data_IF_797219702362
#
_entry.id   IF_797219702362
#
_cell.length_a   1.000
_cell.length_b   1.000
_cell.length_c   1.000
_cell.angle_alpha   90.00
_cell.angle_beta   90.00
_cell.angle_gamma   90.00
#
_symmetry.space_group_name_H-M   'P 1'
#
loop_
_entity.id
_entity.type
_entity.pdbx_description
1 polymer ?
#
# COMPACT_ATOMS: atom_id res chain seq x y z
N UNK A 1 -27.87 -15.48 -1.86
CA UNK A 1 -28.34 -14.20 -2.75
C UNK A 1 -27.63 -13.98 -4.37
N UNK A 2 -28.17 -13.64 -4.50
CA UNK A 2 -27.35 -13.69 -6.27
C UNK A 2 -26.47 -12.14 -6.15
N UNK A 3 -25.41 -12.78 -6.62
CA UNK A 3 -24.28 -11.43 -6.64
C UNK A 3 -24.17 -10.65 -7.63
N UNK A 4 -24.95 -9.39 -7.49
CA UNK A 4 -24.70 -8.44 -8.11
C UNK A 4 -23.49 -7.90 -9.05
N UNK A 5 -23.17 -8.49 -10.40
CA UNK A 5 -22.12 -8.13 -10.98
C UNK A 5 -22.63 -6.92 -12.20
N UNK A 6 -21.86 -6.07 -12.43
CA UNK A 6 -21.59 -5.20 -13.35
C UNK A 6 -20.16 -5.00 -14.02
N UNK A 7 -20.25 -5.13 -15.18
CA UNK A 7 -19.04 -4.67 -16.16
C UNK A 7 -18.96 -3.65 -16.73
N UNK A 8 -18.41 -3.15 -16.61
CA UNK A 8 -17.93 -1.78 -18.17
C UNK A 8 -16.59 -2.09 -18.66
N UNK A 9 -17.01 -2.05 -19.93
CA UNK A 9 -16.86 -2.08 -20.79
C UNK A 9 -15.60 -1.11 -22.03
N UNK A 10 -14.65 -0.91 -21.80
CA UNK A 10 -13.82 0.36 -22.41
C UNK A 10 -13.30 1.33 -21.77
N UNK A 11 -12.63 2.43 -22.03
CA UNK A 11 -11.90 3.46 -21.23
C UNK A 11 -12.82 4.37 -20.66
N UNK A 12 -12.56 4.50 -19.45
CA UNK A 12 -13.70 5.33 -18.14
C UNK A 12 -12.97 6.44 -17.15
N UNK A 13 -11.20 5.90 -18.26
CA UNK A 13 -10.16 7.22 -17.34
C UNK A 13 -10.88 9.16 -17.05
N UNK A 14 -12.04 9.48 -17.72
CA UNK A 14 -12.60 10.50 -17.42
C UNK A 14 -14.01 10.22 -16.02
N UNK A 15 -14.10 9.17 -15.62
CA UNK A 15 -15.30 8.90 -14.47
C UNK A 15 -14.36 8.58 -13.49
N UNK A 16 -14.92 9.56 -12.42
CA UNK A 16 -14.83 9.29 -11.12
C UNK A 16 -15.39 8.50 -10.78
N UNK A 17 -15.04 8.32 -9.19
CA UNK A 17 -16.02 7.21 -8.45
C UNK A 17 -16.78 6.11 -8.38
N UNK A 18 -16.20 5.07 -8.98
CA UNK A 18 -16.85 4.04 -9.67
C UNK A 18 -16.65 3.54 -8.49
N UNK A 19 -17.86 2.39 -8.21
CA UNK A 19 -17.77 2.07 -6.81
C UNK A 19 -17.53 2.90 -5.39
N UNK A 20 -17.88 4.21 -5.02
CA UNK A 20 -17.41 5.27 -3.75
C UNK A 20 -18.91 4.65 -3.30
N UNK A 21 -18.46 4.14 -1.86
CA UNK A 21 -19.19 3.59 -0.66
C UNK A 21 -19.85 2.22 -0.79
N UNK A 22 -19.58 1.45 -2.11
CA UNK A 22 -19.98 0.47 -2.29
C UNK A 22 -19.79 -0.67 -0.81
N UNK A 23 -20.98 -1.53 -0.93
CA UNK A 23 -21.33 -2.56 0.35
C UNK A 23 -20.90 -4.16 0.13
N UNK A 24 -21.51 -4.14 -1.20
CA UNK A 24 -21.56 -5.93 -1.63
C UNK A 24 -21.34 -5.58 -3.29
N UNK A 25 -21.79 -6.64 -3.42
CA UNK A 25 -21.38 -7.03 -5.08
C UNK A 25 -19.85 -7.01 -5.76
N UNK A 26 -19.92 -6.93 -7.33
CA UNK A 26 -18.90 -7.08 -8.09
C UNK A 26 -18.87 -5.62 -9.06
N UNK A 27 -18.09 -5.31 -9.34
CA UNK A 27 -17.44 -4.49 -10.61
C UNK A 27 -15.87 -4.59 -11.03
N UNK A 28 -16.53 -5.16 -12.77
CA UNK A 28 -15.19 -5.70 -13.49
C UNK A 28 -15.53 -4.56 -14.19
N UNK A 29 -14.02 -3.83 -14.57
CA UNK A 29 -13.34 -2.92 -15.72
C UNK A 29 -13.00 -2.93 -16.52
N UNK A 30 -13.17 -3.34 -17.80
CA UNK A 30 -12.09 -3.36 -18.53
C UNK A 30 -11.79 -2.55 -19.48
N UNK A 31 -10.30 -1.37 -18.72
CA UNK A 31 -9.88 -0.35 -19.12
C UNK A 31 -9.65 0.44 -18.04
N UNK A 32 -9.17 2.00 -18.20
CA UNK A 32 -8.43 2.64 -17.52
C UNK A 32 -9.62 3.60 -16.91
N UNK A 33 -9.31 3.88 -15.69
CA UNK A 33 -10.51 4.28 -14.52
C UNK A 33 -9.52 5.71 -14.04
N UNK A 34 -10.94 6.92 -14.02
CA UNK A 34 -10.49 8.11 -13.11
C UNK A 34 -10.27 8.22 -11.61
N UNK A 35 -10.43 9.07 -11.21
CA UNK A 35 -9.58 9.44 -9.67
C UNK A 35 -11.03 8.67 -8.94
N UNK A 36 -10.71 8.39 -7.66
CA UNK A 36 -11.37 7.93 -6.47
C UNK A 36 -12.07 6.81 -6.52
N UNK A 37 -11.82 5.76 -7.48
CA UNK A 37 -11.98 4.55 -7.71
C UNK A 37 -12.33 3.87 -6.30
N UNK A 38 -13.62 3.02 -5.90
CA UNK A 38 -14.06 2.59 -4.31
C UNK A 38 -13.57 3.43 -3.24
N UNK A 39 -13.77 4.75 -3.05
CA UNK A 39 -13.62 5.17 -2.46
C UNK A 39 -14.85 5.61 -0.94
N UNK A 40 -13.86 4.92 0.07
CA UNK A 40 -15.44 4.67 1.18
C UNK A 40 -16.07 3.46 1.10
N UNK A 41 -15.41 2.27 0.64
CA UNK A 41 -15.89 1.25 0.09
C UNK A 41 -16.18 0.48 1.62
N UNK A 42 -17.03 -0.53 1.37
CA UNK A 42 -17.32 -1.45 3.12
C UNK A 42 -17.35 -2.63 2.68
N UNK A 43 -17.07 -2.64 1.51
CA UNK A 43 -17.41 -4.25 0.98
C UNK A 43 -17.80 -4.58 -0.41
N UNK A 44 -17.55 -5.72 -0.93
CA UNK A 44 -18.23 -6.27 -2.16
C UNK A 44 -16.31 -6.33 -2.65
N UNK A 45 -15.90 -6.63 -4.32
CA UNK A 45 -15.09 -6.40 -4.81
C UNK A 45 -14.76 -5.54 -6.42
N UNK A 46 -13.95 -4.65 -6.51
CA UNK A 46 -13.96 -4.05 -7.87
C UNK A 46 -12.28 -4.29 -8.70
N UNK A 47 -12.51 -5.08 -9.93
CA UNK A 47 -11.27 -5.48 -10.50
C UNK A 47 -11.26 -4.39 -11.77
N UNK A 48 -10.12 -4.13 -12.09
CA UNK A 48 -10.03 -3.17 -12.99
C UNK A 48 -8.78 -3.42 -13.96
N UNK A 49 -8.77 -4.12 -15.35
CA UNK A 49 -8.18 -4.37 -16.15
C UNK A 49 -7.15 -3.31 -17.29
N UNK A 50 -6.42 -2.24 -16.34
CA UNK A 50 -6.30 -0.51 -16.70
C UNK A 50 -5.53 -0.45 -15.40
N UNK A 51 -5.16 1.05 -15.78
CA UNK A 51 -4.99 1.92 -14.60
C UNK A 51 -5.32 2.95 -14.71
N UNK A 52 -5.59 3.09 -12.81
CA UNK A 52 -6.38 3.79 -11.85
C UNK A 52 -6.00 5.63 -11.80
N UNK A 53 -6.53 6.43 -11.67
CA UNK A 53 -6.13 7.56 -11.16
C UNK A 53 -5.87 7.63 -9.61
N UNK A 54 -5.98 8.75 -9.57
CA UNK A 54 -5.38 8.89 -7.86
C UNK A 54 -6.50 8.55 -7.12
N UNK A 55 -5.74 8.59 -5.50
CA UNK A 55 -7.06 8.42 -4.65
C UNK A 55 -7.75 6.91 -4.46
N UNK A 56 -7.52 5.88 -5.54
CA UNK A 56 -8.21 4.83 -5.46
C UNK A 56 -8.35 4.53 -3.84
N UNK A 57 -9.15 3.62 -3.71
CA UNK A 57 -9.65 2.98 -2.36
C UNK A 57 -9.52 3.70 -1.70
N UNK A 58 -9.76 5.32 -1.38
CA UNK A 58 -9.66 6.34 -0.41
C UNK A 58 -10.50 5.90 0.42
N UNK A 59 -9.96 5.94 1.71
CA UNK A 59 -10.71 5.55 2.83
C UNK A 59 -11.60 4.19 3.15
N UNK A 60 -10.87 3.29 2.60
CA UNK A 60 -11.73 1.77 1.80
C UNK A 60 -11.88 1.53 3.77
N UNK A 61 -12.47 0.88 3.93
CA UNK A 61 -13.53 0.05 5.20
C UNK A 61 -13.41 -1.28 5.07
N UNK A 62 -13.66 -1.76 4.12
CA UNK A 62 -13.62 -3.02 3.71
C UNK A 62 -13.99 -3.11 2.19
N UNK A 63 -14.27 -4.73 2.47
CA UNK A 63 -13.78 -5.39 0.56
C UNK A 63 -12.31 -5.47 0.07
N UNK A 64 -12.48 -5.85 -1.25
CA UNK A 64 -11.10 -5.75 -2.28
C UNK A 64 -10.97 -4.87 -3.34
N UNK A 65 -10.09 -4.49 -3.72
CA UNK A 65 -9.88 -3.53 -5.13
C UNK A 65 -8.58 -4.34 -5.61
N UNK A 66 -8.73 -4.65 -6.81
CA UNK A 66 -7.78 -5.22 -7.65
C UNK A 66 -7.46 -4.26 -9.03
N UNK A 67 -6.17 -3.89 -9.31
CA UNK A 67 -5.65 -3.19 -9.94
C UNK A 67 -4.83 -3.67 -10.95
N UNK A 68 -4.88 -4.70 -12.15
CA UNK A 68 -3.85 -5.10 -12.93
C UNK A 68 -2.76 -4.34 -13.95
N UNK A 69 -3.28 -2.96 -13.92
CA UNK A 69 -2.24 -2.09 -14.17
C UNK A 69 -1.73 -1.03 -13.23
N UNK A 70 -1.48 0.62 -13.38
CA UNK A 70 -0.26 0.75 -11.96
C UNK A 70 -1.83 1.92 -11.50
N UNK A 71 -1.48 2.43 -10.24
CA UNK A 71 -1.96 3.35 -9.78
C UNK A 71 -1.70 4.51 -9.43
N UNK A 72 -2.23 5.67 -9.69
CA UNK A 72 -1.60 7.27 -9.65
C UNK A 72 -1.49 7.61 -8.30
N UNK A 73 -0.90 8.50 -7.89
CA UNK A 73 -0.90 8.92 -6.63
C UNK A 73 -1.96 9.08 -5.49
N UNK A 74 -1.99 9.18 -4.03
CA UNK A 74 -2.77 9.06 -2.75
C UNK A 74 -3.47 7.48 -2.98
N UNK A 75 -2.85 6.41 -3.35
CA UNK A 75 -3.31 4.81 -2.88
C UNK A 75 -4.04 4.62 -1.84
N UNK A 76 -5.47 4.88 -1.47
CA UNK A 76 -5.53 3.92 -0.24
C UNK A 76 -5.36 4.98 0.96
N UNK A 77 -5.13 6.70 0.73
CA UNK A 77 -4.62 7.94 1.56
C UNK A 77 -6.16 8.22 2.10
N UNK A 78 -5.99 9.32 2.72
CA UNK A 78 -7.06 9.93 3.18
C UNK A 78 -7.68 10.91 2.10
N UNK A 79 -8.65 11.64 2.23
CA UNK A 79 -8.92 12.88 1.89
C UNK A 79 -8.19 14.05 2.38
N UNK A 80 -7.88 15.11 2.01
CA UNK A 80 -7.00 16.01 2.24
C UNK A 80 -7.58 16.98 3.45
N UNK A 81 -6.35 17.20 4.96
CA UNK A 81 -6.98 17.81 5.94
C UNK A 81 -7.51 16.43 6.77
N UNK A 82 -7.70 15.17 6.37
CA UNK A 82 -8.38 14.12 7.22
C UNK A 82 -7.15 13.39 7.56
N UNK A 83 -6.89 13.24 9.12
CA UNK A 83 -6.25 12.23 9.66
C UNK A 83 -6.13 10.59 9.69
N UNK A 84 -7.23 9.91 9.13
CA UNK A 84 -7.58 8.91 8.76
C UNK A 84 -7.63 8.54 7.43
N UNK A 85 -6.63 7.37 6.88
CA UNK A 85 -6.87 6.91 5.32
C UNK A 85 -7.76 5.35 5.55
N UNK A 86 -7.16 4.54 5.23
CA UNK A 86 -7.71 3.08 4.89
C UNK A 86 -7.71 2.63 6.21
N UNK A 87 -9.22 1.98 6.53
CA UNK A 87 -9.20 1.13 8.08
C UNK A 87 -9.69 -0.28 7.92
N UNK A 88 -9.19 -0.58 6.67
CA UNK A 88 -9.84 -2.12 6.18
C UNK A 88 -9.91 -2.47 5.53
N UNK A 89 -10.08 -3.32 4.39
CA UNK A 89 -10.09 -4.32 2.99
C UNK A 89 -8.61 -4.31 2.61
N UNK A 90 -8.44 -4.98 1.18
CA UNK A 90 -7.67 -5.07 0.62
C UNK A 90 -7.13 -4.75 -0.77
N UNK A 91 -6.66 -3.66 -0.85
CA UNK A 91 -6.06 -3.26 -2.26
C UNK A 91 -4.39 -4.20 -2.87
N UNK A 92 -4.73 -4.20 -4.07
CA UNK A 92 -3.59 -5.16 -4.93
C UNK A 92 -3.74 -4.27 -6.05
N UNK A 93 -2.55 -3.97 -6.43
CA UNK A 93 -2.02 -3.41 -7.68
C UNK A 93 -0.98 -4.04 -8.17
N UNK A 94 -0.58 -5.03 -9.56
CA UNK A 94 -0.05 -5.25 -10.15
C UNK A 94 0.94 -4.26 -10.66
N UNK A 95 0.12 -3.16 -10.79
CA UNK A 95 2.05 -2.37 -11.70
C UNK A 95 2.28 -1.40 -10.86
N UNK A 96 2.80 -0.18 -10.70
CA UNK A 96 3.61 0.66 -9.83
C UNK A 96 2.71 1.71 -9.45
N UNK A 97 2.47 2.42 -8.22
CA UNK A 97 1.82 3.14 -7.39
C UNK A 97 2.97 4.36 -7.13
N UNK A 98 1.84 5.76 -7.25
CA UNK A 98 2.53 7.23 -7.39
C UNK A 98 2.94 6.90 -5.73
N UNK A 99 2.87 8.19 -5.55
CA UNK A 99 3.22 8.86 -4.05
C UNK A 99 2.22 8.91 -3.15
N UNK A 100 2.42 8.55 -2.19
CA UNK A 100 1.61 8.30 -0.54
C UNK A 100 0.89 7.54 -0.60
N UNK A 101 1.27 6.23 -0.85
CA UNK A 101 0.25 5.28 -1.06
C UNK A 101 -0.09 4.53 0.36
N UNK A 102 -0.91 4.24 0.56
CA UNK A 102 -1.45 3.88 2.25
C UNK A 102 -1.19 5.30 3.56
N UNK A 103 -0.75 6.56 2.85
CA UNK A 103 -1.07 7.47 3.73
C UNK A 103 -1.99 7.17 5.01
N UNK A 104 -1.26 7.97 6.34
CA UNK A 104 -2.40 7.67 7.16
C UNK A 104 -3.41 6.09 7.51
N UNK A 105 -3.05 4.93 7.38
CA UNK A 105 -3.54 4.07 7.16
C UNK A 105 -3.54 3.04 8.30
N UNK A 106 -4.84 2.88 8.80
CA UNK A 106 -5.17 2.46 10.30
C UNK A 106 -5.11 0.53 10.28
N UNK A 107 -5.70 0.63 9.27
CA UNK A 107 -6.28 -0.85 9.23
C UNK A 107 -6.27 -1.08 7.50
N UNK A 108 -5.91 -3.04 7.36
CA UNK A 108 -6.21 -3.68 6.27
C UNK A 108 -5.00 -3.78 5.47
N UNK A 109 -4.79 -4.14 4.13
CA UNK A 109 -4.05 -4.69 3.87
C UNK A 109 -3.97 -3.76 2.39
N UNK A 110 -2.04 -3.26 1.70
CA UNK A 110 -1.94 -3.16 0.41
C UNK A 110 -0.57 -4.06 -0.12
N UNK A 111 -0.80 -4.29 -1.28
CA UNK A 111 -0.22 -5.08 -2.08
C UNK A 111 0.15 -4.52 -2.94
N UNK A 112 1.67 -4.29 -3.36
CA UNK A 112 1.99 -4.01 -4.66
C UNK A 112 3.03 -4.37 -5.32
N UNK A 113 2.67 -5.17 -6.67
CA UNK A 113 3.36 -6.07 -7.31
C UNK A 113 4.71 -5.38 -7.81
N UNK A 114 4.72 -3.89 -8.38
CA UNK A 114 5.63 -2.97 -8.95
C UNK A 114 5.91 -2.67 -8.26
N UNK A 115 6.60 -1.35 -8.41
CA UNK A 115 7.45 -0.24 -7.74
C UNK A 115 6.60 0.78 -6.83
N UNK A 116 6.96 1.48 -6.00
CA UNK A 116 6.47 2.49 -5.37
C UNK A 116 7.22 3.79 -5.20
N UNK A 117 6.31 5.18 -5.31
CA UNK A 117 7.30 6.95 -5.41
C UNK A 117 7.08 6.91 -3.99
N UNK A 118 7.63 7.98 -3.67
CA UNK A 118 8.08 8.37 -2.18
C UNK A 118 6.56 8.55 -1.27
N UNK A 119 7.60 8.31 0.07
CA UNK A 119 6.49 8.41 1.00
C UNK A 119 5.49 7.46 1.18
N UNK A 120 5.49 5.79 0.72
CA UNK A 120 4.80 4.72 1.02
C UNK A 120 4.50 4.86 2.54
N UNK A 121 3.16 4.78 2.87
CA UNK A 121 2.93 4.42 4.15
C UNK A 121 3.47 5.71 5.51
N UNK A 122 3.02 6.91 4.38
CA UNK A 122 2.88 7.98 5.23
C UNK A 122 2.67 8.40 6.67
N UNK A 123 2.80 9.18 7.81
CA UNK A 123 1.77 8.68 8.69
C UNK A 123 1.05 7.78 9.43
N UNK A 124 1.27 6.54 8.89
CA UNK A 124 0.41 4.96 8.87
C UNK A 124 0.43 4.89 10.99
N UNK A 125 -0.41 4.28 11.30
CA UNK A 125 -0.96 3.78 12.77
C UNK A 125 -1.25 2.49 12.62
N UNK A 126 -1.76 1.71 11.57
CA UNK A 126 -1.43 0.47 11.87
C UNK A 126 -2.13 -0.15 10.06
N UNK A 127 -2.16 -1.32 10.06
CA UNK A 127 -2.44 -1.81 9.06
C UNK A 127 -0.40 -2.37 8.65
N UNK A 128 -0.86 -3.51 6.66
CA UNK A 128 0.05 -3.83 6.02
C UNK A 128 0.19 -3.43 4.84
N UNK A 129 1.45 -2.52 4.64
CA UNK A 129 1.75 -2.58 2.97
C UNK A 129 2.85 -3.49 2.59
N UNK A 130 2.61 -3.92 1.51
CA UNK A 130 4.12 -5.11 0.72
C UNK A 130 4.04 -4.17 -0.46
N UNK A 131 5.38 -3.68 -1.03
CA UNK A 131 6.13 -3.46 -2.08
C UNK A 131 6.91 -4.48 -2.60
N UNK A 132 6.67 -5.04 -4.08
CA UNK A 132 7.56 -6.42 -4.17
C UNK A 132 8.94 -5.56 -4.57
N UNK A 133 8.97 -4.68 -5.43
CA UNK A 133 9.75 -4.05 -5.59
C UNK A 133 10.68 -2.50 -5.35
N UNK A 134 10.69 -1.77 -6.36
CA UNK A 134 11.62 -0.94 -5.84
C UNK A 134 10.85 0.38 -4.82
N UNK A 135 11.36 1.51 -3.55
CA UNK A 135 10.62 2.35 -3.31
C UNK A 135 11.33 3.36 -3.51
N UNK A 136 10.64 4.59 -3.70
CA UNK A 136 11.73 6.10 -3.81
C UNK A 136 12.19 6.35 -1.95
N UNK A 137 12.15 7.25 -2.20
CA UNK A 137 12.59 8.29 -0.64
C UNK A 137 11.59 7.98 0.01
N UNK A 138 11.70 7.97 1.25
CA UNK A 138 11.22 8.27 2.81
C UNK A 138 9.98 7.53 2.95
N UNK A 139 10.13 6.26 3.07
CA UNK A 139 9.73 5.25 2.81
C UNK A 139 9.22 5.20 4.72
N UNK A 140 7.62 4.68 5.15
CA UNK A 140 7.19 4.91 6.46
C UNK A 140 7.87 6.02 7.32
N UNK A 141 7.60 7.40 6.80
CA UNK A 141 7.96 8.48 7.35
C UNK A 141 6.72 8.82 8.18
N UNK A 142 7.33 9.60 9.91
CA UNK A 142 6.25 9.92 10.74
C UNK A 142 5.33 8.55 10.86
N UNK A 143 5.60 7.48 10.69
CA UNK A 143 4.96 5.89 11.09
C UNK A 143 4.77 5.83 12.62
N UNK A 144 3.64 5.85 13.22
CA UNK A 144 3.21 5.59 14.25
C UNK A 144 3.36 4.07 15.02
N UNK A 145 2.53 3.19 13.93
CA UNK A 145 2.54 1.77 14.28
C UNK A 145 2.22 1.03 12.60
N UNK A 146 2.03 -0.31 12.59
CA UNK A 146 2.01 -1.17 11.37
C UNK A 146 3.55 -1.30 10.47
N UNK A 147 2.84 -2.11 9.67
CA UNK A 147 3.94 -2.77 8.79
C UNK A 147 4.10 -2.39 7.24
N UNK A 148 5.13 -1.70 6.61
CA UNK A 148 5.91 -2.09 5.59
C UNK A 148 6.83 -2.85 5.41
N UNK A 149 6.93 -3.50 3.80
CA UNK A 149 7.47 -4.22 3.46
C UNK A 149 8.05 -4.10 2.06
N UNK A 150 8.90 -3.83 2.17
CA UNK A 150 9.92 -3.66 0.61
C UNK A 150 10.75 -4.57 0.09
N UNK A 151 10.58 -5.52 -0.83
CA UNK A 151 11.03 -6.78 -1.26
C UNK A 151 12.43 -5.93 -2.32
N UNK A 152 12.44 -4.98 -2.83
CA UNK A 152 13.68 -4.21 -3.52
C UNK A 152 14.32 -3.42 -3.72
N UNK A 153 14.96 -2.01 -3.77
CA UNK A 153 15.64 -1.32 -3.31
C UNK A 153 14.85 0.30 -2.73
N UNK A 154 15.48 0.71 -1.74
CA UNK A 154 15.61 1.80 -1.29
C UNK A 154 16.29 2.73 -1.40
N UNK A 155 16.38 4.03 -1.66
CA UNK A 155 17.31 4.83 -1.29
C UNK A 155 17.99 5.31 -0.30
N UNK A 156 17.46 5.22 0.87
CA UNK A 156 18.12 5.50 2.24
C UNK A 156 16.86 5.10 3.23
N UNK A 157 17.14 3.94 4.59
CA UNK A 157 15.97 4.12 5.61
C UNK A 157 16.50 5.78 6.30
N UNK A 158 15.00 6.28 6.77
CA UNK A 158 15.06 7.26 7.55
C UNK A 158 16.16 7.86 8.50
N UNK A 159 17.02 8.61 8.97
CA UNK A 159 17.68 8.56 10.55
C UNK A 159 16.98 7.96 11.46
N UNK A 160 15.84 8.51 12.10
CA UNK A 160 14.63 7.80 13.06
C UNK A 160 14.37 6.70 13.07
N UNK A 161 14.61 5.71 12.01
CA UNK A 161 14.72 4.42 12.81
C UNK A 161 15.76 3.62 13.36
N UNK A 162 15.72 2.88 14.23
CA UNK A 162 16.53 1.96 14.96
C UNK A 162 16.47 0.53 14.04
N UNK A 163 17.79 0.04 13.68
CA UNK A 163 17.76 -1.38 13.40
C UNK A 163 17.64 -2.44 14.76
N UNK A 164 16.54 -3.80 14.12
CA UNK A 164 16.32 -4.07 15.45
C UNK A 164 16.64 -5.58 14.95
N UNK A 165 17.08 -6.69 13.77
CA UNK A 165 17.40 -7.45 13.29
C UNK A 165 17.57 -7.78 11.99
N UNK A 166 17.56 -9.12 11.99
CA UNK A 166 17.42 -9.81 10.54
C UNK A 166 16.37 -10.62 10.57
N UNK A 167 15.34 -10.75 9.44
CA UNK A 167 14.74 -11.92 9.45
C UNK A 167 14.76 -12.66 7.97
N UNK A 168 14.99 -13.86 7.98
CA UNK A 168 14.75 -14.87 6.86
C UNK A 168 13.36 -14.97 6.02
N UNK A 169 12.43 -14.49 6.57
CA UNK A 169 11.15 -14.08 5.83
C UNK A 169 9.97 -13.45 6.46
N UNK A 170 9.59 -12.51 5.77
CA UNK A 170 7.88 -11.79 6.23
C UNK A 170 6.79 -12.10 5.66
N UNK A 171 5.81 -12.64 6.75
CA UNK A 171 4.64 -13.00 6.36
C UNK A 171 3.78 -11.53 5.75
N UNK A 172 3.57 -11.74 4.56
CA UNK A 172 2.67 -10.31 3.69
C UNK A 172 1.18 -10.38 4.20
N UNK A 173 0.45 -11.72 3.79
CA UNK A 173 -0.54 -12.18 4.24
C UNK A 173 -0.84 -13.95 4.84
N UNK A 174 -1.85 -14.91 4.88
CA UNK A 174 -1.99 -16.20 5.72
C UNK A 174 -1.58 -16.89 3.85
N UNK A 175 -1.88 -15.91 2.62
CA UNK A 175 -1.39 -16.87 1.28
C UNK A 175 0.17 -16.08 0.92
N UNK A 176 0.73 -15.47 1.06
CA UNK A 176 1.89 -14.24 0.82
C UNK A 176 3.12 -14.96 1.99
N UNK A 177 4.00 -15.46 2.02
CA UNK A 177 5.30 -15.13 2.66
C UNK A 177 6.68 -15.41 1.84
N UNK A 178 7.54 -13.94 1.82
CA UNK A 178 8.38 -13.89 0.76
C UNK A 178 9.43 -14.24 2.28
N UNK A 179 10.20 -15.56 1.64
CA UNK A 179 11.83 -16.02 2.34
C UNK A 179 12.92 -15.38 1.45
N UNK A 180 13.35 -14.76 1.86
CA UNK A 180 14.41 -14.03 1.71
C UNK A 180 14.97 -13.18 3.48
N UNK A 181 16.42 -12.85 2.92
CA UNK A 181 16.66 -11.95 4.48
C UNK A 181 16.09 -10.48 4.41
N UNK A 182 15.84 -9.70 5.52
CA UNK A 182 15.37 -8.53 5.35
C UNK A 182 16.19 -7.65 6.90
N UNK A 183 16.43 -6.54 6.72
CA UNK A 183 16.52 -5.97 7.47
C UNK A 183 15.24 -5.73 8.01
N UNK A 184 14.91 -5.33 9.19
CA UNK A 184 14.24 -5.00 10.17
C UNK A 184 14.48 -3.95 10.95
N UNK A 185 13.80 -2.79 11.16
CA UNK A 185 13.59 -1.49 11.21
C UNK A 185 12.30 -1.20 12.40
N UNK A 186 12.89 -0.37 13.32
CA UNK A 186 11.94 -0.06 13.66
C UNK A 186 11.97 1.60 14.24
N UNK A 187 10.60 1.93 14.11
CA UNK A 187 10.34 3.69 14.50
C UNK A 187 8.84 3.95 13.68
N UNK A 188 8.51 4.98 13.31
CA UNK A 188 9.38 6.83 13.43
C UNK A 188 9.51 7.00 14.78
N UNK A 189 11.17 6.96 15.21
CA UNK A 189 10.82 7.53 16.68
C UNK A 189 10.79 8.84 16.80
N UNK A 190 10.64 9.90 15.84
CA UNK A 190 10.07 11.25 15.62
C UNK A 190 8.91 11.35 16.63
N UNK A 191 7.79 10.41 16.47
CA UNK A 191 6.42 10.11 16.15
C UNK A 191 6.37 9.22 17.76
N UNK A 192 7.88 9.15 18.38
CA UNK A 192 7.23 7.62 19.35
C UNK A 192 6.94 6.32 18.62
N UNK A 193 7.12 5.83 17.34
CA UNK A 193 6.30 4.83 16.97
C UNK A 193 7.23 3.77 17.41
N UNK A 194 6.26 2.45 17.13
CA UNK A 194 6.90 1.06 17.29
C UNK A 194 6.82 0.35 15.62
N UNK A 195 6.15 1.23 14.88
CA UNK A 195 5.98 0.66 13.08
C UNK A 195 7.34 -0.56 12.68
N UNK A 196 7.22 -1.60 12.42
CA UNK A 196 8.21 -1.66 11.53
C UNK A 196 8.21 -1.63 10.11
N UNK A 197 9.52 -1.38 9.54
CA UNK A 197 10.01 -1.49 8.46
C UNK A 197 11.03 -3.09 7.77
N UNK A 198 10.29 -3.62 7.38
CA UNK A 198 11.31 -4.68 6.18
C UNK A 198 11.65 -4.38 5.36
N UNK A 199 13.38 -3.77 4.89
CA UNK A 199 13.90 -4.00 3.58
C UNK A 199 14.33 -4.75 3.46
N UNK A 200 14.30 -5.79 2.00
CA UNK A 200 15.20 -6.67 1.25
C UNK A 200 17.07 -6.47 2.00
N UNK A 201 17.61 -7.52 2.29
CA UNK A 201 18.93 -7.21 2.62
C UNK A 201 19.53 -7.16 1.09
N UNK A 202 19.44 -8.03 0.49
CA UNK A 202 20.48 -8.65 -1.15
C UNK A 202 19.96 -7.46 -2.15
N UNK A 203 18.56 -6.84 -2.08
CA UNK A 203 18.90 -5.33 -3.11
C UNK A 203 19.24 -4.69 -2.33
N UNK A 204 19.85 -4.41 -0.98
CA UNK A 204 20.59 -3.17 -0.12
C UNK A 204 21.36 -3.33 0.49
N UNK A 205 22.46 -3.45 -0.46
CA UNK A 205 24.03 -3.51 0.27
C UNK A 205 24.69 -2.01 0.60
N UNK A 206 24.06 -1.42 0.67
CA UNK A 206 24.28 0.46 1.37
C UNK A 206 24.23 0.26 2.75
N UNK A 207 22.87 -0.34 3.01
CA UNK A 207 22.38 -0.70 4.08
C UNK A 207 23.41 -1.67 5.18
N UNK A 208 23.92 -2.46 4.57
CA UNK A 208 25.11 -3.43 5.45
C UNK A 208 25.89 -2.52 6.85
N UNK A 209 26.11 -0.75 6.70
CA UNK A 209 26.57 -0.15 7.82
C UNK A 209 25.52 -0.29 8.60
N UNK A 210 24.42 -0.40 8.80
CA UNK A 210 23.60 -0.55 10.11
C UNK A 210 23.77 -1.93 10.76
N UNK A 211 24.57 -2.92 10.16
CA UNK A 211 24.72 -4.28 10.72
C UNK A 211 25.82 -4.25 11.82
N UNK A 212 26.43 -2.86 12.66
CA UNK A 212 27.25 -2.50 13.29
C UNK A 212 26.66 -2.62 14.93
N UNK A 213 25.19 -2.20 14.58
CA UNK A 213 24.58 -1.91 15.58
C UNK A 213 23.53 -2.81 16.02
N UNK A 214 23.71 -4.50 15.45
CA UNK A 214 23.20 -5.70 15.84
C UNK A 214 23.98 -6.39 17.04
#
# INVERSE_FOLDING_TARGET
EEKLTITIEGNVSKVKMIGKGMTSGEIIIKGDVGMHLGEEMKGGKITVYGNVGGWAGSMIKGGTIEIHGNADDFLAAPYRGQGRGMAGGTVIVHGDVGREAGAYMREGLIKIYGNADQFVGYCMHGGKIYVQKNCKENAAACMVDGTVIIGGRVESVLPSFTIEGIKNKVKVDENEVVKAPFYLFLGDLAENGKGKLYVSKENNPHLSQYEKYL
#
